data_IF_519104286727
#
_entry.id   IF_519104286727
#
_cell.length_a   1.000
_cell.length_b   1.000
_cell.length_c   1.000
_cell.angle_alpha   90.00
_cell.angle_beta   90.00
_cell.angle_gamma   90.00
#
_symmetry.space_group_name_H-M   'P 1'
#
loop_
_entity.id
_entity.type
_entity.pdbx_description
1 polymer ?
#
# COMPACT_ATOMS: atom_id res chain seq x y z
N UNK A 1 49.38 -18.56 -11.70
CA UNK A 1 48.29 -19.65 -11.99
C UNK A 1 47.34 -19.09 -10.98
N UNK A 2 46.35 -18.33 -11.62
CA UNK A 2 45.86 -17.43 -10.29
C UNK A 2 44.62 -18.44 -9.87
N UNK A 3 44.28 -18.08 -8.58
CA UNK A 3 43.45 -18.95 -7.49
C UNK A 3 41.75 -18.33 -7.99
N UNK A 4 41.08 -19.44 -7.46
CA UNK A 4 39.57 -19.60 -8.15
C UNK A 4 38.98 -18.63 -7.80
N UNK A 5 39.31 -17.34 -7.11
CA UNK A 5 38.34 -16.77 -6.29
C UNK A 5 37.42 -15.75 -7.54
N UNK A 6 37.74 -15.54 -8.35
CA UNK A 6 37.22 -14.22 -9.62
C UNK A 6 35.84 -14.84 -10.48
N UNK A 7 35.01 -15.48 -9.86
CA UNK A 7 33.85 -16.26 -10.31
C UNK A 7 33.02 -15.92 -9.29
N UNK A 8 31.97 -14.28 -8.93
CA UNK A 8 30.44 -14.33 -8.62
C UNK A 8 30.54 -12.24 -7.96
N UNK A 9 29.59 -11.36 -8.84
CA UNK A 9 29.62 -10.29 -8.96
C UNK A 9 29.57 -9.79 -7.34
N UNK A 10 30.78 -9.60 -6.96
CA UNK A 10 31.12 -8.76 -5.52
C UNK A 10 31.23 -7.59 -5.82
N UNK A 11 29.40 -6.48 -6.14
CA UNK A 11 29.88 -5.22 -5.86
C UNK A 11 29.86 -4.57 -4.24
N UNK A 12 31.41 -4.94 -4.29
CA UNK A 12 31.99 -4.85 -2.99
C UNK A 12 31.74 -3.08 -2.81
N UNK A 13 30.57 -2.59 -3.07
CA UNK A 13 30.06 -0.55 -2.77
C UNK A 13 30.22 -0.56 -1.19
N UNK A 14 30.22 -1.16 -0.33
CA UNK A 14 29.67 -0.61 0.77
C UNK A 14 30.88 -1.48 2.01
N UNK A 15 31.21 -0.59 2.83
CA UNK A 15 32.15 -0.93 3.89
C UNK A 15 31.71 -0.30 4.86
N UNK A 16 31.90 -1.06 6.26
CA UNK A 16 32.18 -0.13 7.59
C UNK A 16 33.10 0.74 7.99
N UNK A 17 33.36 1.36 8.50
CA UNK A 17 34.24 2.54 8.70
C UNK A 17 35.15 1.49 9.99
N UNK A 18 34.59 0.84 10.78
CA UNK A 18 35.04 -0.68 11.38
C UNK A 18 35.97 -1.37 10.98
N UNK A 19 35.20 -2.15 9.67
CA UNK A 19 35.94 -3.18 9.33
C UNK A 19 37.08 -2.63 8.60
N UNK A 20 36.94 -1.17 8.14
CA UNK A 20 37.97 -0.66 7.04
C UNK A 20 39.41 -0.46 7.93
N UNK A 21 38.75 0.05 9.46
CA UNK A 21 39.79 0.03 10.38
C UNK A 21 40.69 -0.82 11.05
N UNK A 22 40.08 -2.18 10.91
CA UNK A 22 40.51 -3.66 11.32
C UNK A 22 41.46 -3.73 10.24
N UNK A 23 40.81 -4.30 9.06
CA UNK A 23 41.25 -4.43 7.64
C UNK A 23 43.19 -3.85 7.00
N UNK A 24 42.39 -2.13 7.69
CA UNK A 24 43.44 -1.49 7.31
C UNK A 24 45.31 -1.40 8.26
N UNK A 25 44.16 -2.18 9.45
CA UNK A 25 45.14 -1.84 10.61
C UNK A 25 45.47 -0.59 11.11
N UNK A 26 44.34 0.06 10.95
CA UNK A 26 44.60 1.84 11.02
C UNK A 26 43.56 2.20 12.29
N UNK A 27 43.87 2.91 13.20
CA UNK A 27 43.35 3.55 13.87
C UNK A 27 41.93 4.29 13.92
N UNK A 28 40.84 4.22 13.95
CA UNK A 28 39.42 4.46 13.66
C UNK A 28 39.10 5.92 13.16
N UNK A 29 39.88 7.12 14.08
CA UNK A 29 39.65 8.38 13.94
C UNK A 29 40.69 8.94 12.72
N UNK A 30 41.93 7.88 11.88
CA UNK A 30 42.69 8.59 11.03
C UNK A 30 41.49 7.61 9.80
N UNK A 31 41.00 6.89 9.65
CA UNK A 31 40.18 6.05 8.81
C UNK A 31 38.69 7.62 8.28
N UNK A 32 38.04 7.84 9.93
CA UNK A 32 37.09 8.64 9.79
C UNK A 32 37.32 9.81 9.05
N UNK A 33 38.58 10.90 9.67
CA UNK A 33 38.87 11.57 8.96
C UNK A 33 39.05 11.30 7.42
N UNK A 34 39.81 10.43 7.23
CA UNK A 34 40.45 9.82 5.75
C UNK A 34 38.83 10.20 4.91
N UNK A 35 37.89 9.61 4.96
CA UNK A 35 36.61 9.24 4.42
C UNK A 35 36.19 10.43 4.73
N UNK A 36 35.79 11.19 5.44
CA UNK A 36 35.28 12.82 4.98
C UNK A 36 36.09 13.51 4.54
N UNK A 37 37.13 13.30 3.64
CA UNK A 37 38.21 13.94 3.05
C UNK A 37 37.55 13.35 1.67
N UNK A 38 37.18 12.02 1.12
CA UNK A 38 37.25 11.22 0.42
C UNK A 38 35.45 11.96 0.10
N UNK A 39 34.87 12.02 0.73
CA UNK A 39 33.72 12.27 0.39
C UNK A 39 33.37 13.92 0.46
N UNK A 40 34.42 14.47 0.91
CA UNK A 40 34.59 16.23 0.34
C UNK A 40 35.24 16.08 -1.02
N UNK A 41 35.70 15.53 -1.11
CA UNK A 41 36.59 15.28 -2.66
C UNK A 41 36.22 14.74 -4.03
N UNK A 42 35.45 13.96 -3.79
CA UNK A 42 34.45 13.15 -4.48
C UNK A 42 33.04 13.05 -4.13
N UNK A 43 31.99 13.38 -5.48
CA UNK A 43 30.15 13.50 -5.11
C UNK A 43 30.42 11.28 -5.44
N UNK A 44 31.13 10.55 -5.83
CA UNK A 44 31.14 9.11 -6.25
C UNK A 44 30.70 8.55 -4.57
N UNK A 45 31.04 8.54 -3.39
CA UNK A 45 30.83 8.06 -2.31
C UNK A 45 29.82 8.81 -1.64
N UNK A 46 29.31 7.91 -0.49
CA UNK A 46 28.64 8.74 0.67
C UNK A 46 29.43 8.02 1.68
N UNK A 47 28.66 9.39 2.87
CA UNK A 47 28.91 8.16 4.15
C UNK A 47 27.35 8.61 5.16
N UNK A 48 26.99 7.60 5.25
CA UNK A 48 25.65 6.91 5.80
C UNK A 48 26.06 5.68 7.04
N UNK A 49 25.74 6.32 8.33
CA UNK A 49 25.61 5.40 9.93
C UNK A 49 26.73 5.00 9.80
N UNK A 50 27.93 5.54 9.92
CA UNK A 50 29.83 5.10 9.94
C UNK A 50 29.88 4.10 8.80
N UNK A 51 28.50 4.21 7.50
CA UNK A 51 29.43 2.84 6.48
C UNK A 51 29.93 4.10 5.04
N UNK A 52 30.97 3.86 4.51
CA UNK A 52 31.15 4.17 3.45
C UNK A 52 30.42 3.22 1.87
N UNK A 53 29.98 4.29 1.27
CA UNK A 53 28.92 3.43 0.03
C UNK A 53 29.40 4.16 -1.10
N UNK A 54 29.26 3.52 -2.27
CA UNK A 54 29.73 4.20 -3.78
C UNK A 54 28.43 4.14 -4.19
N UNK A 55 28.44 5.21 -5.27
CA UNK A 55 27.11 5.83 -5.73
C UNK A 55 26.55 4.50 -6.95
N UNK A 56 27.91 3.56 -7.51
CA UNK A 56 27.50 2.91 -8.10
C UNK A 56 26.57 1.21 -7.53
N UNK A 57 26.58 1.69 -6.15
CA UNK A 57 26.27 -0.03 -5.29
C UNK A 57 24.63 1.03 -5.09
N UNK A 58 24.36 2.36 -4.86
CA UNK A 58 23.03 2.34 -4.42
C UNK A 58 22.32 2.32 -5.98
N UNK A 59 23.00 2.99 -7.28
CA UNK A 59 22.23 2.45 -8.57
C UNK A 59 21.83 0.95 -8.76
N UNK A 60 23.15 0.05 -8.42
CA UNK A 60 22.76 -1.63 -8.39
C UNK A 60 21.65 -1.94 -8.23
N UNK A 61 21.15 -1.16 -6.61
CA UNK A 61 20.16 -1.32 -5.70
C UNK A 61 18.89 -0.86 -5.78
N UNK A 62 18.86 0.35 -6.97
CA UNK A 62 17.78 1.08 -7.72
C UNK A 62 17.32 0.27 -8.79
N UNK A 63 18.16 -0.39 -9.30
CA UNK A 63 17.77 -1.23 -10.43
C UNK A 63 17.56 -2.61 -10.19
N UNK A 64 17.89 -3.01 -8.79
CA UNK A 64 17.26 -4.57 -8.54
C UNK A 64 16.51 -4.39 -7.96
N UNK A 65 15.70 -3.32 -7.12
CA UNK A 65 14.70 -2.69 -6.95
C UNK A 65 13.44 -2.73 -8.10
N UNK A 66 13.65 -1.95 -8.45
CA UNK A 66 12.65 -1.87 -9.98
C UNK A 66 12.47 -2.77 -10.79
N UNK A 67 13.56 -4.19 -11.15
CA UNK A 67 13.24 -5.80 -11.33
C UNK A 67 12.57 -6.44 -10.87
N UNK A 68 12.74 -6.62 -9.30
CA UNK A 68 11.87 -6.92 -8.53
C UNK A 68 10.56 -6.29 -8.41
N UNK A 69 10.45 -5.05 -8.64
CA UNK A 69 8.97 -4.70 -8.33
C UNK A 69 8.26 -4.70 -9.69
N UNK A 70 9.02 -4.70 -11.11
CA UNK A 70 8.41 -5.19 -12.12
C UNK A 70 7.87 -6.51 -12.42
N UNK A 71 8.47 -7.58 -11.31
CA UNK A 71 7.83 -9.11 -11.21
C UNK A 71 7.03 -9.17 -10.26
N UNK A 72 6.85 -8.18 -9.17
CA UNK A 72 5.89 -8.41 -8.02
C UNK A 72 4.73 -7.46 -7.91
N UNK A 73 4.61 -6.39 -8.61
CA UNK A 73 4.40 -4.83 -8.64
C UNK A 73 4.02 -4.46 -6.96
N UNK A 74 4.26 -5.25 -5.69
CA UNK A 74 4.22 -4.81 -4.82
C UNK A 74 5.63 -5.26 -3.54
N UNK A 75 5.93 -4.30 -3.01
CA UNK A 75 7.57 -5.27 -2.01
C UNK A 75 7.20 -3.99 -0.65
N UNK A 76 7.49 -4.68 0.28
CA UNK A 76 7.77 -4.33 1.40
C UNK A 76 9.17 -3.92 1.79
N UNK A 77 9.49 -2.50 2.18
CA UNK A 77 10.46 -1.99 2.41
C UNK A 77 10.95 -2.83 3.69
N UNK A 78 10.76 -3.14 5.44
CA UNK A 78 11.10 -4.13 6.04
C UNK A 78 11.54 -5.64 5.63
N UNK A 79 11.23 -5.97 4.23
CA UNK A 79 11.35 -7.06 3.79
C UNK A 79 12.81 -7.02 2.98
N UNK A 80 12.78 -5.97 2.15
CA UNK A 80 13.81 -5.66 1.69
C UNK A 80 15.11 -5.24 2.44
N UNK A 81 14.83 -4.65 3.40
CA UNK A 81 15.75 -4.47 4.21
C UNK A 81 16.94 -5.94 4.63
N UNK A 82 16.10 -6.62 5.25
CA UNK A 82 15.91 -7.94 5.42
C UNK A 82 16.89 -8.77 4.81
N UNK A 83 16.04 -8.70 3.40
CA UNK A 83 16.65 -9.43 2.39
C UNK A 83 18.67 -8.56 1.53
N UNK A 84 18.18 -7.39 1.81
CA UNK A 84 19.75 -7.15 1.57
C UNK A 84 20.83 -6.97 2.74
N UNK A 85 20.59 -7.26 3.75
CA UNK A 85 21.26 -7.11 4.69
C UNK A 85 21.66 -5.83 5.11
N UNK A 86 20.64 -4.72 5.09
CA UNK A 86 20.89 -3.54 5.12
C UNK A 86 20.25 -2.90 6.16
N UNK A 87 20.86 -1.78 7.00
CA UNK A 87 20.45 -1.02 7.90
C UNK A 87 19.06 -0.18 7.13
N UNK A 88 17.93 0.01 8.11
CA UNK A 88 16.93 0.66 7.20
C UNK A 88 17.29 1.62 6.76
N UNK A 89 17.62 2.80 7.78
CA UNK A 89 18.26 4.36 7.71
C UNK A 89 19.04 4.26 6.15
N UNK A 90 19.77 3.34 5.75
CA UNK A 90 20.75 3.11 4.84
C UNK A 90 19.39 3.14 3.05
N UNK A 91 18.35 2.55 3.75
CA UNK A 91 17.16 2.13 2.65
C UNK A 91 16.62 3.04 2.28
N UNK A 92 16.24 3.47 3.83
CA UNK A 92 15.29 5.64 3.41
C UNK A 92 15.80 6.46 3.05
N UNK A 93 17.86 6.98 3.17
CA UNK A 93 18.07 7.93 3.15
C UNK A 93 18.93 8.35 1.79
N UNK A 94 19.00 6.70 1.05
CA UNK A 94 19.67 6.90 -0.38
C UNK A 94 19.21 5.74 -1.39
N UNK A 95 18.13 4.91 -1.37
CA UNK A 95 17.74 3.98 -2.11
C UNK A 95 15.66 4.61 -2.38
N UNK A 96 15.52 4.97 -1.73
CA UNK A 96 13.94 5.47 -1.46
C UNK A 96 13.55 6.51 -1.64
N UNK A 97 14.90 7.58 -1.04
CA UNK A 97 15.01 8.96 -1.98
C UNK A 97 15.11 9.22 -3.30
N UNK A 98 15.24 7.85 -4.21
CA UNK A 98 15.36 7.70 -6.06
C UNK A 98 14.28 7.30 -6.62
N UNK A 99 12.79 6.91 -5.66
CA UNK A 99 11.54 7.36 -5.69
C UNK A 99 11.22 8.64 -6.54
N UNK A 100 10.53 8.17 -8.18
CA UNK A 100 10.67 9.00 -8.80
C UNK A 100 11.55 9.80 -10.00
N UNK A 101 12.61 8.83 -9.49
CA UNK A 101 14.17 9.49 -10.08
C UNK A 101 14.38 8.54 -10.71
N UNK A 102 14.99 7.50 -10.18
CA UNK A 102 15.71 6.54 -10.93
C UNK A 102 14.34 5.37 -10.83
N UNK A 103 13.60 4.85 -9.76
CA UNK A 103 12.25 4.26 -9.23
C UNK A 103 11.15 4.91 -9.65
N UNK A 104 10.53 3.92 -10.98
CA UNK A 104 9.35 4.31 -11.08
C UNK A 104 8.39 3.77 -10.37
N UNK A 105 8.52 4.43 -8.79
CA UNK A 105 7.05 3.43 -7.76
C UNK A 105 6.80 4.62 -7.05
N UNK A 106 5.52 4.24 -6.34
CA UNK A 106 5.38 4.96 -5.50
C UNK A 106 5.08 4.14 -4.10
N UNK A 107 5.70 5.37 -2.77
CA UNK A 107 5.40 4.32 -2.00
C UNK A 107 4.43 4.59 -0.63
N UNK A 108 3.43 4.16 0.18
CA UNK A 108 2.71 4.08 1.05
C UNK A 108 3.18 3.15 2.34
N UNK A 109 3.69 3.88 3.34
CA UNK A 109 3.96 3.06 4.66
C UNK A 109 5.16 2.45 4.26
N UNK A 110 5.37 1.28 4.83
CA UNK A 110 6.37 0.10 4.36
C UNK A 110 5.76 -0.43 3.43
N UNK A 111 5.05 -0.18 2.43
CA UNK A 111 5.15 -0.97 0.69
C UNK A 111 5.32 0.25 0.01
N UNK A 112 6.11 -0.55 -1.23
CA UNK A 112 6.69 0.26 -2.58
C UNK A 112 5.58 -0.73 -3.66
N UNK A 113 5.02 0.60 -4.27
CA UNK A 113 3.77 -0.25 -5.24
C UNK A 113 4.37 0.37 -6.85
N UNK A 114 4.30 -0.29 -7.81
CA UNK A 114 4.31 -0.37 -9.49
C UNK A 114 2.99 0.47 -9.48
N UNK A 115 3.17 1.63 -10.35
CA UNK A 115 2.11 2.33 -10.74
C UNK A 115 0.97 1.45 -11.56
N UNK A 116 1.56 0.24 -12.59
CA UNK A 116 0.63 -0.33 -13.18
C UNK A 116 0.21 -1.37 -12.30
N UNK A 117 0.30 -1.53 -11.14
CA UNK A 117 -0.21 -3.12 -9.74
C UNK A 117 -1.35 -1.59 -9.13
N UNK A 118 -0.96 -0.37 -8.85
CA UNK A 118 -1.88 0.34 -7.95
C UNK A 118 -2.87 0.49 -8.84
N UNK A 119 -3.03 0.92 -10.79
CA UNK A 119 -4.16 1.22 -11.34
C UNK A 119 -4.64 -0.45 -11.63
N UNK A 120 -4.12 -1.67 -12.05
CA UNK A 120 -5.00 -3.08 -11.66
C UNK A 120 -5.56 -2.90 -10.45
N UNK A 121 -5.15 -2.94 -9.35
CA UNK A 121 -5.86 -3.13 -7.81
C UNK A 121 -7.03 -1.83 -8.02
N UNK A 122 -6.87 -0.53 -8.50
CA UNK A 122 -8.43 0.19 -8.77
C UNK A 122 -9.52 -0.46 -9.81
N UNK A 123 -9.13 -0.79 -10.63
CA UNK A 123 -9.88 -1.53 -11.84
C UNK A 123 -10.64 -2.73 -11.36
N UNK A 124 -9.54 -3.71 -10.57
CA UNK A 124 -10.17 -4.74 -10.13
C UNK A 124 -11.52 -4.48 -8.53
N UNK A 125 -10.89 -3.18 -7.60
CA UNK A 125 -11.95 -2.62 -6.67
C UNK A 125 -13.42 -2.47 -7.69
N UNK A 126 -12.97 -1.66 -8.68
CA UNK A 126 -13.86 -1.16 -9.58
C UNK A 126 -14.69 -2.29 -10.34
N UNK A 127 -14.24 -2.78 -10.73
CA UNK A 127 -14.95 -4.50 -11.06
C UNK A 127 -15.76 -4.87 -9.63
N UNK A 128 -15.04 -5.45 -9.28
CA UNK A 128 -15.81 -5.97 -7.67
C UNK A 128 -17.28 -5.69 -6.98
N UNK A 129 -16.96 -4.11 -7.00
CA UNK A 129 -17.97 -2.99 -6.81
C UNK A 129 -19.63 -2.93 -7.60
N UNK A 130 -18.98 -3.11 -9.04
CA UNK A 130 -19.97 -3.43 -10.11
C UNK A 130 -20.41 -4.23 -10.11
N UNK A 131 -20.02 -5.58 -10.17
CA UNK A 131 -20.52 -7.21 -10.23
C UNK A 131 -21.70 -7.62 -8.45
N UNK A 132 -21.38 -6.73 -7.60
CA UNK A 132 -22.03 -6.75 -6.07
C UNK A 132 -23.59 -6.08 -5.87
N UNK A 133 -24.31 -7.46 -6.33
CA UNK A 133 -26.11 -7.19 -6.05
C UNK A 133 -26.39 -7.42 -4.93
N UNK A 134 -25.37 -7.62 -3.66
CA UNK A 134 -26.15 -7.68 -2.13
C UNK A 134 -25.28 -6.62 -1.56
N UNK A 135 -25.98 -6.07 0.05
CA UNK A 135 -25.50 -5.64 0.71
C UNK A 135 -23.68 -7.14 1.37
N UNK A 136 -23.00 -6.19 1.38
CA UNK A 136 -21.74 -7.04 1.68
C UNK A 136 -20.65 -6.42 2.69
N UNK A 137 -20.22 -7.33 3.31
CA UNK A 137 -19.23 -6.38 4.48
C UNK A 137 -17.73 -6.16 3.38
N UNK A 138 -17.22 -4.80 4.12
CA UNK A 138 -16.15 -4.30 2.90
C UNK A 138 -15.15 -5.13 3.55
N UNK A 139 -14.52 -5.67 4.81
CA UNK A 139 -13.74 -6.57 5.25
C UNK A 139 -13.91 -7.90 4.35
N UNK A 140 -14.63 -8.30 4.02
CA UNK A 140 -14.85 -9.25 2.67
C UNK A 140 -14.09 -8.80 1.58
N UNK A 141 -14.22 -7.45 0.72
CA UNK A 141 -14.22 -7.09 -0.17
C UNK A 141 -12.54 -6.99 0.28
N UNK A 142 -11.89 -6.14 1.15
CA UNK A 142 -10.45 -6.14 1.78
C UNK A 142 -9.61 -6.98 1.93
N UNK A 143 -10.46 -8.72 2.18
CA UNK A 143 -9.82 -9.64 2.14
C UNK A 143 -9.26 -10.53 0.80
N UNK A 144 -10.25 -10.26 -0.37
CA UNK A 144 -9.77 -10.75 -1.57
C UNK A 144 -9.27 -9.96 -2.00
N UNK A 145 -8.16 -8.58 -1.93
CA UNK A 145 -7.28 -8.00 -2.31
C UNK A 145 -6.29 -8.04 -1.25
N UNK A 146 -5.15 -8.08 -1.55
CA UNK A 146 -4.13 -8.08 -1.20
C UNK A 146 -3.25 -6.66 -0.60
N UNK A 147 -4.28 -6.31 -0.39
CA UNK A 147 -4.01 -4.38 -0.16
C UNK A 147 -4.18 -3.98 1.20
N UNK A 148 -3.41 -2.80 1.63
CA UNK A 148 -3.26 -2.09 2.61
C UNK A 148 -4.20 -1.78 3.17
N UNK A 149 -5.59 -1.35 4.08
CA UNK A 149 -6.66 -0.72 4.40
C UNK A 149 -6.54 0.95 3.88
N UNK A 150 -5.41 1.41 4.02
CA UNK A 150 -4.72 3.02 3.67
C UNK A 150 -5.07 3.07 2.25
N UNK A 151 -4.48 2.16 1.40
CA UNK A 151 -4.32 1.94 -0.39
C UNK A 151 -5.96 1.43 -0.49
N UNK A 152 -6.26 0.53 0.22
CA UNK A 152 -8.22 0.24 -0.36
C UNK A 152 -8.93 1.49 -0.29
N UNK A 153 -9.15 2.14 1.07
CA UNK A 153 -9.58 3.56 1.10
C UNK A 153 -9.24 4.12 0.48
N UNK A 154 -8.15 4.88 0.17
CA UNK A 154 -7.47 5.73 -1.18
C UNK A 154 -8.56 5.23 -2.57
N UNK A 155 -8.11 4.31 -2.91
CA UNK A 155 -8.42 3.31 -4.41
C UNK A 155 -9.82 3.68 -4.23
N UNK A 156 -10.59 3.39 -3.35
CA UNK A 156 -12.34 3.71 -3.16
C UNK A 156 -12.41 5.07 -3.39
N UNK A 157 -11.76 6.24 -2.65
CA UNK A 157 -12.35 7.32 -2.63
C UNK A 157 -12.03 8.20 -3.58
N UNK A 158 -10.89 7.26 -5.17
CA UNK A 158 -10.48 8.36 -5.85
C UNK A 158 -11.94 7.59 -6.72
N UNK A 159 -12.31 6.44 -6.65
CA UNK A 159 -13.40 5.87 -7.46
C UNK A 159 -14.71 6.93 -7.42
N UNK A 160 -14.89 6.85 -6.15
CA UNK A 160 -16.23 7.69 -5.66
C UNK A 160 -15.92 9.19 -6.13
N UNK A 161 -14.76 9.50 -6.12
CA UNK A 161 -15.12 10.50 -6.66
C UNK A 161 -15.17 11.47 -8.43
N UNK A 162 -14.75 9.80 -8.84
CA UNK A 162 -15.20 10.16 -10.51
C UNK A 162 -16.62 9.81 -10.50
N UNK A 163 -16.94 9.45 -9.38
CA UNK A 163 -18.90 8.77 -9.36
C UNK A 163 -18.68 7.30 -10.10
N UNK A 164 -17.89 6.38 -10.36
CA UNK A 164 -17.97 5.37 -10.77
C UNK A 164 -17.92 4.22 -9.93
N UNK A 165 -18.82 4.34 -8.69
CA UNK A 165 -19.04 3.55 -7.69
C UNK A 165 -21.03 3.84 -7.86
N UNK A 166 -21.57 2.22 -7.88
CA UNK A 166 -22.57 1.97 -8.02
C UNK A 166 -23.25 1.60 -6.74
N UNK A 167 -23.06 2.38 -5.92
CA UNK A 167 -23.70 2.16 -4.36
C UNK A 167 -22.66 2.35 -2.91
N UNK A 168 -23.27 2.75 -1.97
CA UNK A 168 -22.88 3.33 -1.00
C UNK A 168 -22.12 2.46 0.46
N UNK A 169 -21.18 3.35 0.91
CA UNK A 169 -20.93 2.52 1.80
C UNK A 169 -20.89 2.68 3.59
N UNK A 170 -22.09 2.07 4.19
CA UNK A 170 -22.57 2.53 5.28
C UNK A 170 -22.00 1.65 6.89
N UNK A 171 -21.44 2.71 7.90
CA UNK A 171 -20.58 2.08 8.72
C UNK A 171 -19.47 2.82 8.80
N UNK A 172 -18.65 2.94 9.99
CA UNK A 172 -17.59 3.09 10.40
C UNK A 172 -16.25 2.67 9.09
N UNK A 173 -15.34 3.09 8.44
CA UNK A 173 -14.34 2.77 7.32
C UNK A 173 -13.32 2.13 8.31
N UNK A 174 -12.78 2.45 10.09
CA UNK A 174 -11.98 1.65 10.78
C UNK A 174 -13.07 0.70 11.26
N UNK A 175 -13.92 -0.07 11.20
CA UNK A 175 -14.52 -0.67 11.35
C UNK A 175 -14.55 -1.64 10.87
N UNK A 176 -14.66 -3.22 11.46
CA UNK A 176 -15.28 -4.46 10.76
C UNK A 176 -16.77 -4.58 10.60
N UNK A 177 -17.24 -3.25 10.95
CA UNK A 177 -18.98 -3.64 10.77
C UNK A 177 -19.44 -2.16 9.25
N UNK A 178 -18.58 -2.28 8.64
CA UNK A 178 -18.86 -1.16 7.21
C UNK A 178 -19.09 -2.31 6.11
N UNK A 179 -20.30 -1.70 5.73
CA UNK A 179 -21.03 -2.51 4.65
C UNK A 179 -20.86 -1.72 3.21
N UNK A 180 -20.89 -2.24 2.02
CA UNK A 180 -21.34 -1.73 0.57
C UNK A 180 -22.47 -2.46 0.66
N UNK A 181 -23.02 -1.03 0.12
CA UNK A 181 -25.06 -1.48 -0.17
C UNK A 181 -24.82 -1.09 -1.78
N UNK A 182 -25.12 -2.20 -2.16
CA UNK A 182 -25.22 -1.77 -4.37
C UNK A 182 -26.57 -1.12 -4.56
N UNK A 183 -26.27 0.05 -5.15
CA UNK A 183 -27.79 0.95 -5.99
C UNK A 183 -28.81 0.11 -6.35
N UNK A 184 -28.43 -1.43 -7.07
CA UNK A 184 -29.22 -2.12 -7.64
C UNK A 184 -30.04 -3.14 -6.06
N UNK A 185 -29.51 -2.99 -4.89
CA UNK A 185 -30.10 -3.51 -3.88
C UNK A 185 -31.08 -2.73 -3.45
N UNK A 186 -30.97 -1.61 -3.23
CA UNK A 186 -31.72 -0.61 -2.38
C UNK A 186 -32.73 0.04 -3.39
N UNK A 187 -32.90 -0.27 -4.90
CA UNK A 187 -33.69 -0.35 -5.52
C UNK A 187 -34.64 -1.75 -5.72
N UNK A 188 -34.14 -2.88 -5.68
CA UNK A 188 -34.64 -4.21 -5.61
C UNK A 188 -35.66 -4.40 -4.70
N UNK A 189 -35.46 -3.80 -2.82
CA UNK A 189 -35.45 -3.81 -1.77
C UNK A 189 -37.01 -2.43 -1.81
N UNK A 190 -36.97 -1.35 -2.29
CA UNK A 190 -37.70 -0.17 -2.77
C UNK A 190 -38.83 -0.90 -3.49
N UNK A 191 -38.90 -1.52 -4.41
CA UNK A 191 -39.76 -1.94 -5.55
C UNK A 191 -40.52 -3.36 -4.89
N UNK A 192 -39.75 -4.07 -4.09
CA UNK A 192 -40.47 -4.94 -3.76
C UNK A 192 -40.94 -4.67 -2.59
N UNK A 193 -40.85 -3.82 -1.57
CA UNK A 193 -41.96 -3.15 -0.23
C UNK A 193 -42.89 -2.61 -1.08
N UNK A 194 -42.61 -1.60 -2.29
CA UNK A 194 -43.96 -0.63 -2.24
C UNK A 194 -45.07 -1.66 -3.04
N UNK A 195 -44.34 -2.52 -3.83
CA UNK A 195 -45.54 -3.93 -4.67
C UNK A 195 -46.32 -4.68 -3.59
N UNK A 196 -45.74 -4.89 -2.54
CA UNK A 196 -46.15 -5.60 -1.16
C UNK A 196 -47.41 -4.48 -0.51
N UNK A 197 -47.20 -3.44 -0.11
CA UNK A 197 -48.01 -2.26 0.07
C UNK A 197 -49.08 -2.52 -0.60
N UNK A 198 -49.15 -2.33 -1.92
CA UNK A 198 -49.78 -2.40 -2.89
C UNK A 198 -51.03 -3.33 -2.81
N UNK A 199 -50.70 -4.32 -2.66
CA UNK A 199 -51.32 -5.66 -2.73
C UNK A 199 -51.89 -6.03 -1.51
N UNK A 200 -51.42 -5.81 -0.22
CA UNK A 200 -51.52 -5.62 0.75
C UNK A 200 -52.12 -4.35 1.27
N UNK A 201 -53.60 -3.83 1.32
CA UNK A 201 -54.17 -2.79 1.49
C UNK A 201 -54.40 -2.85 3.24
N UNK A 202 -53.73 -2.99 4.33
CA UNK A 202 -53.87 -3.15 5.35
C UNK A 202 -52.85 -2.09 6.04
N UNK A 203 -53.38 -1.21 6.76
CA UNK A 203 -52.72 0.07 7.14
C UNK A 203 -51.91 0.03 8.56
N UNK A 204 -52.23 -1.53 9.37
CA UNK A 204 -51.42 -1.85 10.09
C UNK A 204 -49.93 -2.60 10.29
N UNK A 205 -49.77 -3.47 9.32
CA UNK A 205 -48.33 -3.64 8.31
C UNK A 205 -47.14 -2.69 8.34
N UNK A 206 -47.38 -1.30 8.66
CA UNK A 206 -46.92 0.05 7.91
C UNK A 206 -45.29 0.39 9.29
N UNK A 207 -46.03 -0.55 10.50
CA UNK A 207 -44.91 -0.30 11.63
C UNK A 207 -43.84 -1.45 11.13
N UNK A 208 -44.47 -2.79 10.69
CA UNK A 208 -43.42 -3.81 10.64
C UNK A 208 -42.82 -3.66 9.41
N UNK A 209 -42.84 -3.17 8.17
CA UNK A 209 -42.16 -3.05 7.20
C UNK A 209 -41.42 -1.91 7.28
N UNK A 210 -42.06 -0.43 8.00
CA UNK A 210 -40.77 0.49 8.42
C UNK A 210 -39.54 0.06 8.86
N UNK A 211 -39.62 -0.75 9.97
CA UNK A 211 -38.76 -1.84 10.66
C UNK A 211 -38.16 -2.67 10.11
N UNK A 212 -38.57 -3.22 9.04
CA UNK A 212 -37.42 -3.80 8.41
C UNK A 212 -36.85 -3.23 7.32
N UNK A 213 -37.33 -1.92 6.96
CA UNK A 213 -36.48 -0.88 5.88
C UNK A 213 -35.76 -0.47 6.71
N UNK A 214 -36.15 0.11 8.33
CA UNK A 214 -34.67 0.15 9.07
C UNK A 214 -33.41 -0.77 9.04
N UNK A 215 -34.19 -2.07 9.22
CA UNK A 215 -33.41 -3.02 9.67
C UNK A 215 -32.21 -3.28 8.46
N UNK A 216 -32.80 -3.44 7.31
CA UNK A 216 -32.29 -3.80 5.92
C UNK A 216 -31.49 -2.87 5.04
N UNK A 217 -31.85 -1.35 5.44
CA UNK A 217 -30.73 -0.42 4.60
C UNK A 217 -29.83 0.11 5.69
N UNK A 218 -29.91 -0.17 7.05
CA UNK A 218 -28.70 0.01 8.09
C UNK A 218 -28.71 1.80 8.50
N UNK A 219 -29.86 1.89 8.56
CA UNK A 219 -30.05 3.45 9.00
C UNK A 219 -30.63 3.49 10.20
N UNK A 220 -29.87 4.49 11.43
CA UNK A 220 -29.97 4.24 12.58
C UNK A 220 -31.31 4.75 12.81
N UNK A 221 -32.41 4.44 13.30
CA UNK A 221 -34.01 5.04 14.28
C UNK A 221 -34.27 6.57 14.46
N UNK A 222 -33.05 6.75 14.77
CA UNK A 222 -32.85 8.21 15.24
C UNK A 222 -33.77 9.37 14.75
N UNK A 223 -34.12 9.34 13.13
CA UNK A 223 -34.74 10.27 12.57
C UNK A 223 -36.03 10.20 12.36
N UNK A 224 -36.57 9.20 13.05
CA UNK A 224 -38.34 9.24 12.60
C UNK A 224 -39.30 9.57 14.03
N UNK A 225 -38.34 9.81 15.12
CA UNK A 225 -39.52 10.48 16.02
C UNK A 225 -39.46 12.45 15.56
N UNK A 226 -40.71 12.45 14.87
CA UNK A 226 -41.39 13.71 14.94
C UNK A 226 -42.84 13.71 15.50
N UNK A 227 -43.08 14.70 16.47
CA UNK A 227 -43.97 15.22 17.22
C UNK A 227 -45.48 14.15 16.82
#
# INVERSE_FOLDING_TARGET
MLSPYEKEDFICGRVSLSDLAQTLVVDYEHVENSVLSIVKQSTSFVLCNAELISRDYIDSLCKELNERLAETGALSVSQLAKNWDLPSEILYTLVLTEIGNKIDAMREGDTIYTRAYVHSQLNYIRAILNSLTKVTPVSKLSAQLNLSPSLFWSLYDELAAANEIPGTVIGNRSSNLAYYVPNLHSMLVKSFVLKSFEQNQSIGEFLAISIITVLMLGISVKSLCWN
#
